data_IF_326712265684
#
_entry.id   IF_326712265684
#
_cell.length_a   1.000
_cell.length_b   1.000
_cell.length_c   1.000
_cell.angle_alpha   90.00
_cell.angle_beta   90.00
_cell.angle_gamma   90.00
#
_symmetry.space_group_name_H-M   'P 1'
#
loop_
_entity.id
_entity.type
_entity.pdbx_description
1 polymer ?
#
# COMPACT_ATOMS: atom_id res chain seq x y z
N UNK A 1 -14.25 4.15 0.87
CA UNK A 1 -13.28 3.08 0.42
C UNK A 1 -12.05 2.97 -0.16
N UNK A 2 -12.27 3.94 -1.50
CA UNK A 2 -11.28 4.02 -2.51
C UNK A 2 -10.16 4.83 -1.66
N UNK A 3 -10.07 5.46 -0.61
CA UNK A 3 -9.67 6.61 -0.12
C UNK A 3 -8.20 5.51 1.04
N UNK A 4 -9.44 4.97 1.23
CA UNK A 4 -8.41 3.69 2.51
C UNK A 4 -7.27 2.87 2.13
N UNK A 5 -7.94 2.19 0.81
CA UNK A 5 -6.87 0.80 0.17
C UNK A 5 -5.50 1.17 0.42
N UNK A 6 -4.60 2.41 -0.25
CA UNK A 6 -3.76 2.64 -0.11
C UNK A 6 -3.00 2.56 1.21
N UNK A 7 -3.86 2.89 2.65
CA UNK A 7 -3.03 2.67 3.68
C UNK A 7 -3.42 1.02 3.87
N UNK A 8 -4.21 0.08 3.43
CA UNK A 8 -4.06 -1.08 3.71
C UNK A 8 -2.97 -1.85 3.01
N UNK A 9 -2.77 -0.98 1.81
CA UNK A 9 -1.73 -2.27 0.87
C UNK A 9 -0.01 -1.87 1.40
N UNK A 10 -0.12 -0.86 2.46
CA UNK A 10 1.61 -1.15 2.54
C UNK A 10 2.20 -2.24 3.05
N UNK A 11 1.78 -2.99 3.78
CA UNK A 11 2.35 -4.38 4.32
C UNK A 11 2.45 -5.32 3.10
N UNK A 12 1.63 -5.57 1.74
CA UNK A 12 1.86 -6.11 0.37
C UNK A 12 3.29 -5.08 -0.04
N UNK A 13 3.15 -3.83 -0.06
CA UNK A 13 4.34 -3.15 -0.75
C UNK A 13 5.66 -4.04 -0.01
N UNK A 14 5.73 -3.44 1.48
CA UNK A 14 6.22 -4.22 2.34
C UNK A 14 7.32 -5.56 1.78
N UNK A 15 6.12 -6.26 2.24
CA UNK A 15 6.77 -7.74 1.67
C UNK A 15 7.30 -7.91 0.52
N UNK A 16 6.49 -7.12 -0.50
CA UNK A 16 6.66 -7.28 -2.13
C UNK A 16 8.86 -6.61 -2.47
N UNK A 17 9.18 -5.76 -1.48
CA UNK A 17 10.29 -5.02 -1.62
C UNK A 17 11.51 -5.46 -1.12
N UNK A 18 11.07 -6.37 0.35
CA UNK A 18 11.96 -7.52 0.79
C UNK A 18 12.37 -8.66 0.04
N UNK A 19 10.81 -9.20 -0.71
CA UNK A 19 10.54 -10.84 -1.27
C UNK A 19 11.52 -10.49 -2.58
N UNK A 20 11.43 -9.24 -3.55
CA UNK A 20 11.43 -9.02 -4.63
C UNK A 20 12.73 -8.22 -5.58
N UNK A 21 13.28 -7.04 -4.40
CA UNK A 21 14.27 -6.53 -4.20
C UNK A 21 15.84 -6.83 -3.09
N UNK A 22 15.06 -7.58 -2.27
CA UNK A 22 15.94 -7.81 -1.07
C UNK A 22 15.91 -6.60 0.15
N UNK A 23 14.94 -6.10 0.14
CA UNK A 23 15.12 -4.56 0.59
C UNK A 23 14.93 -4.86 2.53
N UNK A 24 16.08 -4.35 2.98
CA UNK A 24 15.74 -4.43 4.84
C UNK A 24 14.64 -3.64 4.83
N UNK A 25 14.20 -5.29 5.53
CA UNK A 25 12.63 -4.40 6.20
C UNK A 25 12.80 -3.60 6.89
N UNK A 26 13.23 -3.14 8.13
CA UNK A 26 13.18 -1.78 8.73
C UNK A 26 13.44 -0.59 7.88
N UNK A 27 13.80 -0.34 7.29
CA UNK A 27 14.58 0.43 6.21
C UNK A 27 13.02 1.03 5.20
N UNK A 28 12.56 -0.01 4.58
CA UNK A 28 11.88 -0.18 3.53
C UNK A 28 10.24 0.34 4.80
N UNK A 29 9.80 0.17 5.93
CA UNK A 29 8.90 0.03 6.69
C UNK A 29 8.94 1.45 7.37
N UNK A 30 9.86 1.74 7.29
CA UNK A 30 10.43 3.64 7.69
C UNK A 30 10.26 4.36 6.89
N UNK A 31 10.47 3.99 5.48
CA UNK A 31 10.16 4.77 4.32
C UNK A 31 8.85 5.37 4.20
N UNK A 32 8.07 3.97 4.23
CA UNK A 32 6.26 3.75 3.59
C UNK A 32 5.67 4.46 5.32
N UNK A 33 6.42 4.36 6.09
CA UNK A 33 5.82 4.98 7.15
C UNK A 33 5.85 6.78 7.25
N UNK A 34 6.83 7.50 6.61
CA UNK A 34 7.07 8.43 6.35
C UNK A 34 5.76 9.13 5.49
N UNK A 35 5.96 8.32 4.35
CA UNK A 35 5.23 8.60 3.26
C UNK A 35 3.70 8.54 3.77
N UNK A 36 3.06 7.79 4.31
CA UNK A 36 1.62 7.30 4.88
C UNK A 36 1.51 8.33 5.75
N UNK A 37 2.24 8.59 6.87
CA UNK A 37 2.16 9.89 7.41
C UNK A 37 1.77 11.39 6.79
N UNK A 38 2.58 11.59 5.56
CA UNK A 38 2.64 12.85 4.85
C UNK A 38 1.28 13.01 3.78
N UNK A 39 1.11 11.21 3.35
CA UNK A 39 -0.50 11.53 2.95
C UNK A 39 -1.87 11.54 3.91
N UNK A 40 -1.35 10.94 5.24
CA UNK A 40 -2.49 10.88 5.92
C UNK A 40 -2.25 12.41 6.29
N UNK A 41 -1.27 13.41 6.28
CA UNK A 41 -1.44 14.72 6.94
C UNK A 41 -2.15 15.45 6.15
N UNK A 42 -2.28 15.52 5.09
CA UNK A 42 -3.04 15.66 3.54
C UNK A 42 -4.50 15.49 3.45
N UNK A 43 -5.00 14.29 4.15
CA UNK A 43 -6.27 14.15 4.30
C UNK A 43 -7.03 15.02 5.34
N UNK A 44 -6.02 14.40 6.64
CA UNK A 44 -6.57 15.06 7.64
C UNK A 44 -7.06 16.69 7.65
N UNK A 45 -6.07 17.41 7.50
CA UNK A 45 -5.79 18.52 7.40
C UNK A 45 -5.82 19.60 6.54
N UNK A 46 -5.93 19.06 5.51
CA UNK A 46 -6.20 19.39 4.08
C UNK A 46 -7.81 19.35 3.48
N UNK A 47 -8.02 18.66 4.12
CA UNK A 47 -9.48 17.36 3.06
C UNK A 47 -8.83 17.07 1.57
N UNK A 48 -7.45 16.67 1.18
CA UNK A 48 -7.32 16.71 0.15
C UNK A 48 -7.46 14.68 -0.16
N UNK A 49 -6.98 14.56 -1.36
CA UNK A 49 -7.33 12.79 -1.47
C UNK A 49 -5.92 12.06 -0.89
N UNK A 50 -6.11 11.13 -0.52
CA UNK A 50 -5.08 10.11 -0.87
C UNK A 50 -3.77 10.16 -1.52
N UNK A 51 -2.68 10.92 -1.49
CA UNK A 51 -1.75 10.67 -2.27
C UNK A 51 -0.44 9.61 -2.30
N UNK A 52 -1.10 8.54 -1.22
CA UNK A 52 0.28 7.79 -0.77
C UNK A 52 0.87 6.83 -2.08
N UNK A 53 0.26 6.35 -2.87
CA UNK A 53 0.26 6.12 -3.89
C UNK A 53 1.47 6.52 -5.00
N UNK A 54 1.45 7.82 -4.96
CA UNK A 54 1.66 8.67 -5.55
C UNK A 54 3.40 9.17 -5.45
N UNK A 55 3.17 9.13 -4.31
CA UNK A 55 4.82 9.07 -3.27
C UNK A 55 5.35 8.39 -3.81
N UNK A 56 4.64 6.85 -3.22
CA UNK A 56 5.86 5.64 -3.55
C UNK A 56 6.06 5.50 -5.33
N UNK A 57 5.49 6.08 -6.30
CA UNK A 57 5.79 5.96 -8.05
C UNK A 57 7.13 6.98 -7.91
N UNK A 58 6.64 8.18 -6.63
CA UNK A 58 8.05 9.31 -7.02
C UNK A 58 9.36 8.72 -6.69
N UNK A 59 8.96 8.06 -5.66
CA UNK A 59 10.33 7.66 -4.72
C UNK A 59 11.14 6.70 -5.36
N UNK A 60 11.74 6.39 -6.08
CA UNK A 60 12.91 5.73 -6.74
C UNK A 60 13.32 3.88 -6.01
N UNK A 61 13.39 4.65 -4.63
CA UNK A 61 13.19 3.23 -3.76
C UNK A 61 12.64 1.86 -4.10
N UNK A 62 11.25 2.64 -4.42
CA UNK A 62 10.72 1.72 -4.54
C UNK A 62 9.89 0.98 -6.52
N UNK A 63 10.57 1.80 -7.23
CA UNK A 63 11.00 1.13 -8.50
C UNK A 63 10.90 -0.40 -8.74
N UNK A 64 11.85 -1.25 -8.32
CA UNK A 64 11.35 -2.22 -8.41
C UNK A 64 9.90 -2.63 -8.64
N UNK A 65 9.14 -2.48 -7.82
CA UNK A 65 7.34 -2.77 -7.80
C UNK A 65 6.69 -1.93 -8.24
N UNK A 66 7.27 -0.67 -8.88
CA UNK A 66 5.88 0.02 -9.97
C UNK A 66 5.43 -0.65 -10.15
N UNK A 67 5.75 -1.87 -11.08
CA UNK A 67 4.67 -2.42 -11.91
C UNK A 67 3.74 -3.77 -11.38
N UNK A 68 3.45 -3.51 -10.16
CA UNK A 68 2.73 -4.30 -9.40
C UNK A 68 1.80 -3.03 -8.57
N UNK A 69 1.86 -1.81 -8.33
CA UNK A 69 1.19 -1.10 -7.25
C UNK A 69 0.00 -1.09 -7.84
N UNK A 70 -0.42 -1.11 -9.00
CA UNK A 70 -1.86 -1.05 -9.43
C UNK A 70 -3.09 -2.44 -8.58
N UNK A 71 -1.91 -3.68 -9.02
CA UNK A 71 -2.28 -5.51 -8.20
C UNK A 71 -2.49 -4.99 -6.78
N UNK A 72 -1.89 -4.05 -5.81
CA UNK A 72 -1.40 -4.00 -4.62
C UNK A 72 -2.96 -3.51 -4.09
N UNK A 73 -3.21 -2.24 -4.80
CA UNK A 73 -4.82 -1.94 -5.11
C UNK A 73 -5.93 -2.25 -5.06
N UNK A 74 -6.11 -3.62 -5.67
CA UNK A 74 -7.13 -4.40 -6.07
C UNK A 74 -7.93 -4.73 -4.56
N UNK A 75 -9.23 -4.28 -4.10
CA UNK A 75 -10.37 -4.74 -3.09
C UNK A 75 -10.35 -6.18 -2.65
N UNK A 76 -10.36 -6.96 -3.74
CA UNK A 76 -10.75 -8.49 -3.47
C UNK A 76 -9.35 -8.87 -2.81
N UNK A 77 -8.16 -8.47 -3.01
CA UNK A 77 -6.88 -8.94 -2.03
C UNK A 77 -7.56 -8.68 -0.34
N UNK A 78 -8.20 -7.91 0.06
CA UNK A 78 -8.29 -7.84 1.31
C UNK A 78 -9.43 -8.24 2.08
N UNK A 79 -10.10 -9.12 1.34
CA UNK A 79 -11.49 -9.87 1.53
C UNK A 79 -11.25 -11.17 2.72
N UNK A 80 -9.92 -11.71 2.28
CA UNK A 80 -9.24 -12.75 2.20
C UNK A 80 -10.35 -14.22 2.14
N UNK A 81 -11.11 -14.59 3.29
CA UNK A 81 -11.87 -16.08 2.87
C UNK A 81 -13.12 -15.67 2.91
N UNK A 82 -13.91 -14.52 3.11
CA UNK A 82 -15.28 -13.82 3.19
C UNK A 82 -16.27 -14.59 2.48
N UNK A 83 -15.59 -14.99 1.12
CA UNK A 83 -17.00 -15.51 -0.30
C UNK A 83 -16.80 -16.72 0.71
N UNK A 84 -15.87 -17.71 0.93
CA UNK A 84 -15.72 -19.22 1.34
C UNK A 84 -16.97 -19.09 2.97
N UNK A 85 -16.96 -18.18 3.46
CA UNK A 85 -17.01 -17.63 4.80
C UNK A 85 -18.87 -17.89 5.08
N UNK A 86 -19.34 -17.33 3.50
CA UNK A 86 -20.86 -16.95 3.31
C UNK A 86 -21.35 -17.84 2.61
N UNK A 87 -20.58 -18.99 1.60
CA UNK A 87 -21.10 -20.13 1.10
C UNK A 87 -21.65 -20.90 1.69
N UNK A 88 -22.95 -21.10 1.28
CA UNK A 88 -23.73 -22.64 2.05
C UNK A 88 -24.07 -23.42 0.71
N UNK A 89 -23.38 -24.63 0.80
CA UNK A 89 -23.98 -26.02 0.04
C UNK A 89 -25.69 -26.12 -0.23
#
# INVERSE_FOLDING_TARGET
>A
MAAELPFLAIEQILVAMVNQAGADRQACHERLREHSQAAGCMVKLNGLDNDLIKRIKADSYFAPIHGQLDRFLDPENFIGRASDQVEFD
#
